data_IF_721240615000
#
_entry.id   IF_721240615000
#
_cell.length_a   1.000
_cell.length_b   1.000
_cell.length_c   1.000
_cell.angle_alpha   90.00
_cell.angle_beta   90.00
_cell.angle_gamma   90.00
#
_symmetry.space_group_name_H-M   'P 1'
#
loop_
_entity.id
_entity.type
_entity.pdbx_description
1 polymer ?
#
# COMPACT_ATOMS: atom_id res chain seq x y z
N UNK A 1 -6.63 6.91 8.85
CA UNK A 1 -6.22 5.29 7.59
C UNK A 1 -5.09 5.25 7.30
N UNK A 2 -4.64 3.85 7.15
CA UNK A 2 -3.34 3.40 6.94
C UNK A 2 -3.59 3.26 5.49
N UNK A 3 -2.32 3.75 4.97
CA UNK A 3 -2.12 3.19 3.44
C UNK A 3 -0.06 1.93 3.57
N UNK A 4 -0.54 1.29 3.10
CA UNK A 4 1.26 0.39 3.13
C UNK A 4 0.93 -0.25 1.67
N UNK A 5 2.55 -0.32 1.23
CA UNK A 5 2.78 -0.54 0.16
C UNK A 5 3.86 -1.68 0.72
N UNK A 6 4.00 -3.38 0.15
CA UNK A 6 5.55 -3.69 0.80
C UNK A 6 4.97 -4.94 -0.42
N UNK A 7 6.56 -5.48 -0.63
CA UNK A 7 6.79 -6.63 -1.26
C UNK A 7 7.34 -8.00 -0.31
N UNK A 8 7.34 -8.95 -0.76
CA UNK A 8 8.38 -9.94 -0.02
C UNK A 8 9.64 -9.53 0.50
N UNK A 9 10.38 -8.44 0.61
CA UNK A 9 11.39 -7.80 0.98
C UNK A 9 11.29 -6.82 2.35
N UNK A 10 9.52 -6.43 2.39
CA UNK A 10 9.00 -6.01 3.46
C UNK A 10 8.41 -4.67 2.67
N UNK A 11 8.35 -3.68 3.82
CA UNK A 11 7.77 -2.23 3.53
C UNK A 11 8.46 -1.55 2.96
N UNK A 12 7.64 -0.96 1.48
CA UNK A 12 8.38 -0.13 0.68
C UNK A 12 8.15 1.29 0.50
N UNK A 13 6.90 1.34 1.37
CA UNK A 13 6.56 3.18 1.76
C UNK A 13 4.95 2.66 2.55
N UNK A 14 4.77 4.11 3.26
CA UNK A 14 3.56 3.80 4.13
C UNK A 14 3.25 4.77 4.10
N UNK A 15 1.90 5.75 4.19
CA UNK A 15 1.34 6.74 4.89
C UNK A 15 0.36 6.74 5.22
N UNK A 16 -0.05 7.25 6.81
CA UNK A 16 -0.75 8.15 7.51
C UNK A 16 -1.79 8.98 7.31
N UNK A 17 -2.85 8.56 7.42
CA UNK A 17 -3.85 9.63 6.69
C UNK A 17 -4.22 10.79 8.06
N UNK A 18 -4.68 11.75 8.30
CA UNK A 18 -5.55 12.30 9.26
C UNK A 18 -6.22 11.51 9.24
N UNK A 19 -6.90 12.32 10.92
CA UNK A 19 -8.40 11.44 10.88
C UNK A 19 -9.76 12.03 10.28
N UNK A 20 -10.46 11.14 10.01
CA UNK A 20 -10.86 11.41 9.17
C UNK A 20 -10.97 11.65 7.29
N UNK A 21 -10.43 11.77 7.32
CA UNK A 21 -9.85 11.83 5.61
C UNK A 21 -9.61 10.54 5.09
N UNK A 22 -10.38 10.38 3.93
CA UNK A 22 -10.65 9.13 2.87
C UNK A 22 -9.91 9.54 2.05
N UNK A 23 -9.26 8.18 1.17
CA UNK A 23 -8.54 8.31 -0.06
C UNK A 23 -9.28 8.21 -1.14
N UNK A 24 -9.51 9.32 -1.98
CA UNK A 24 -9.84 9.70 -3.16
C UNK A 24 -8.78 9.27 -4.48
N UNK A 25 -9.23 9.41 -5.67
CA UNK A 25 -8.28 9.44 -7.11
C UNK A 25 -6.95 10.26 -7.06
N UNK A 26 -7.26 11.24 -6.35
CA UNK A 26 -6.13 12.20 -6.58
C UNK A 26 -5.04 12.25 -5.35
N UNK A 27 -5.58 11.72 -3.94
CA UNK A 27 -5.05 11.36 -2.99
C UNK A 27 -4.20 10.05 -3.63
N UNK A 28 -4.68 9.25 -4.04
CA UNK A 28 -3.98 7.86 -4.35
C UNK A 28 -2.99 8.11 -5.69
N UNK A 29 -3.40 8.83 -6.45
CA UNK A 29 -2.37 9.32 -7.58
C UNK A 29 -1.14 9.83 -7.26
N UNK A 30 -1.19 10.82 -5.82
CA UNK A 30 -0.21 11.32 -5.03
C UNK A 30 0.80 10.33 -4.71
N UNK A 31 -0.01 9.31 -3.99
CA UNK A 31 0.39 8.15 -2.93
C UNK A 31 1.69 7.50 -4.03
N UNK A 32 0.46 6.81 -5.14
CA UNK A 32 1.49 6.17 -6.14
C UNK A 32 2.86 7.12 -6.84
N UNK A 33 2.92 8.48 -6.95
CA UNK A 33 4.32 9.20 -7.28
C UNK A 33 5.31 9.07 -6.24
N UNK A 34 5.06 8.70 -4.88
CA UNK A 34 5.64 9.04 -3.87
C UNK A 34 6.36 6.91 -3.60
N UNK A 35 5.77 6.19 -4.10
CA UNK A 35 6.10 5.10 -3.92
C UNK A 35 6.99 4.65 -5.15
N UNK A 36 6.48 5.30 -6.10
CA UNK A 36 7.36 4.93 -7.14
C UNK A 36 8.68 5.67 -6.87
N UNK A 37 8.96 6.47 -6.25
CA UNK A 37 10.24 7.22 -5.82
C UNK A 37 11.11 6.20 -4.87
N UNK A 38 10.02 5.33 -3.86
CA UNK A 38 10.52 4.85 -3.32
C UNK A 38 10.93 3.35 -3.57
N UNK A 39 10.10 3.03 -4.76
CA UNK A 39 10.41 1.79 -5.23
C UNK A 39 12.23 1.71 -6.34
N UNK A 40 11.96 3.06 -7.09
CA UNK A 40 13.28 3.18 -7.35
C UNK A 40 14.42 3.11 -6.44
N UNK A 41 14.34 3.93 -5.34
CA UNK A 41 15.62 4.09 -4.29
C UNK A 41 15.48 2.37 -3.36
N UNK A 42 14.77 1.76 -3.23
CA UNK A 42 14.59 0.84 -2.27
C UNK A 42 15.17 -0.68 -2.62
N UNK A 43 14.68 -0.36 -4.43
CA UNK A 43 14.02 -1.72 -5.07
C UNK A 43 14.97 -1.48 -6.65
N UNK A 44 15.88 -0.65 -7.01
CA UNK A 44 16.66 -0.48 -8.45
C UNK A 44 16.59 -1.69 -8.86
N UNK A 45 17.28 -2.42 -8.14
CA UNK A 45 18.15 -3.88 -8.77
C UNK A 45 16.79 -4.74 -9.15
N UNK A 46 15.96 -4.67 -8.91
CA UNK A 46 14.42 -5.69 -9.26
C UNK A 46 13.19 -4.59 -10.31
N UNK A 47 13.92 -3.54 -10.52
CA UNK A 47 12.81 -3.02 -10.96
C UNK A 47 13.82 -3.45 -13.11
N UNK A 48 15.20 -2.70 -13.07
CA UNK A 48 16.36 -2.91 -13.93
C UNK A 48 16.04 -4.65 -14.55
N UNK A 49 15.51 -5.17 -13.65
CA UNK A 49 15.23 -6.44 -14.64
C UNK A 49 14.19 -7.26 -14.54
N UNK A 50 12.95 -7.08 -14.40
CA UNK A 50 11.96 -7.38 -14.52
C UNK A 50 10.45 -6.47 -14.55
N UNK A 51 11.09 -5.37 -14.37
CA UNK A 51 9.64 -4.09 -14.44
C UNK A 51 9.16 -4.36 -12.95
N UNK A 52 7.83 -3.82 -12.28
CA UNK A 52 6.93 -3.82 -11.63
C UNK A 52 5.57 -4.26 -11.66
N UNK A 53 5.37 -5.17 -10.69
CA UNK A 53 3.65 -6.14 -11.33
C UNK A 53 3.58 -5.41 -10.28
N UNK A 54 1.90 -4.74 -10.17
CA UNK A 54 1.47 -3.68 -9.00
C UNK A 54 0.04 -4.49 -8.49
N UNK A 55 -0.26 -4.76 -7.91
CA UNK A 55 -1.50 -5.82 -6.64
C UNK A 55 -1.65 -4.48 -6.05
N UNK A 56 -3.63 -4.17 -6.61
CA UNK A 56 -4.10 -3.52 -5.37
C UNK A 56 -5.54 -3.54 -5.41
N UNK A 57 -6.86 -4.03 -4.62
CA UNK A 57 -7.86 -4.22 -4.89
C UNK A 57 -8.84 -3.43 -5.89
N UNK A 58 -9.96 -3.66 -6.12
CA UNK A 58 -10.88 -2.66 -6.95
C UNK A 58 -11.72 -1.42 -6.50
N UNK A 59 -11.11 -0.96 -5.08
CA UNK A 59 -11.70 -0.05 -4.73
C UNK A 59 -12.03 1.26 -5.72
N UNK A 60 -13.04 2.09 -5.27
CA UNK A 60 -12.98 3.06 -6.41
C UNK A 60 -12.25 4.20 -6.90
N UNK A 61 -11.34 4.68 -5.77
CA UNK A 61 -10.10 5.57 -6.52
C UNK A 61 -9.36 4.96 -6.85
N UNK A 62 -8.83 3.51 -6.84
CA UNK A 62 -8.20 2.60 -7.83
C UNK A 62 -8.74 2.64 -8.85
N UNK A 63 -9.62 2.24 -9.51
CA UNK A 63 -9.98 1.92 -10.65
C UNK A 63 -10.32 3.21 -10.99
N UNK A 64 -10.34 4.14 -10.77
CA UNK A 64 -10.45 5.64 -11.80
C UNK A 64 -9.20 5.50 -12.46
N UNK A 65 -9.70 6.21 -13.83
CA UNK A 65 -9.15 6.35 -14.91
C UNK A 65 -7.98 7.47 -15.22
N UNK A 66 -7.61 8.25 -13.84
CA UNK A 66 -7.06 8.75 -13.62
C UNK A 66 -5.64 7.99 -12.87
N UNK A 67 -6.22 6.88 -12.19
CA UNK A 67 -4.93 6.48 -11.66
C UNK A 67 -4.80 4.85 -13.01
N UNK A 68 -5.34 4.51 -13.51
CA UNK A 68 -5.20 3.62 -14.32
C UNK A 68 -4.15 4.29 -15.38
N UNK A 69 -4.59 5.66 -15.89
CA UNK A 69 -3.50 6.33 -16.30
C UNK A 69 -1.92 6.55 -15.93
N UNK A 70 -2.18 6.63 -14.50
CA UNK A 70 -0.76 6.96 -13.71
C UNK A 70 -0.16 6.00 -13.60
N UNK A 71 -0.53 4.55 -13.62
CA UNK A 71 -0.33 3.53 -13.48
C UNK A 71 0.55 2.71 -14.97
N UNK A 72 -0.07 3.52 -15.94
CA UNK A 72 0.43 2.96 -17.02
C UNK A 72 1.38 4.01 -17.51
N UNK A 73 1.66 5.30 -17.36
CA UNK A 73 2.96 6.48 -16.93
C UNK A 73 3.68 5.99 -16.55
N UNK A 74 3.49 4.90 -15.24
CA UNK A 74 4.71 4.30 -14.84
C UNK A 74 5.63 3.04 -15.32
N UNK A 75 4.41 2.62 -16.59
CA UNK A 75 4.92 1.08 -16.80
C UNK A 75 5.04 0.21 -16.29
N UNK A 76 4.29 0.09 -14.96
CA UNK A 76 3.65 -0.63 -13.93
C UNK A 76 2.73 -1.82 -14.90
N UNK A 77 2.52 -3.35 -15.07
CA UNK A 77 1.90 -3.95 -15.06
C UNK A 77 0.92 -4.07 -13.75
N UNK A 78 -0.45 -3.94 -14.30
CA UNK A 78 -1.69 -3.94 -12.69
C UNK A 78 -2.10 -5.59 -12.70
N UNK A 79 -1.92 -6.27 -11.95
CA UNK A 79 -2.70 -7.83 -11.87
C UNK A 79 -4.17 -7.30 -11.51
N UNK A 80 -5.01 -8.34 -12.12
CA UNK A 80 -6.83 -8.22 -11.91
C UNK A 80 -6.82 -8.53 -10.48
N UNK A 81 -7.53 -7.59 -9.86
CA UNK A 81 -8.24 -8.23 -8.44
C UNK A 81 -9.85 -9.07 -8.86
N UNK A 82 -10.25 -10.26 -8.29
CA UNK A 82 -11.40 -10.55 -8.39
C UNK A 82 -12.18 -10.00 -7.42
N UNK A 83 -13.49 -9.23 -8.11
CA UNK A 83 -14.55 -8.66 -7.10
C UNK A 83 -14.98 -9.00 -6.13
N UNK A 84 -14.79 -8.55 -4.74
CA UNK A 84 -14.83 -8.72 -3.14
C UNK A 84 -14.27 -10.27 -3.07
N UNK A 85 -13.19 -10.48 -3.12
CA UNK A 85 -11.60 -11.37 -2.95
C UNK A 85 -10.82 -10.63 -1.68
N UNK A 86 -11.08 -10.90 -0.70
CA UNK A 86 -10.28 -10.31 0.36
C UNK A 86 -9.21 -11.44 1.16
N UNK A 87 -9.80 -12.50 0.59
CA UNK A 87 -8.58 -14.04 0.73
C UNK A 87 -7.95 -13.83 0.01
N UNK A 88 -7.76 -13.52 -1.76
CA UNK A 88 -6.45 -12.78 -2.11
C UNK A 88 -6.00 -12.23 -2.62
N UNK A 89 -6.04 -11.14 -1.50
CA UNK A 89 -5.40 -9.88 -1.15
C UNK A 89 -3.89 -10.12 -0.18
N UNK A 90 -2.65 -10.18 -0.20
CA UNK A 90 -1.83 -11.03 0.47
C UNK A 90 -1.73 -9.62 1.83
N UNK A 91 -2.06 -8.50 1.11
CA UNK A 91 -1.90 -7.10 2.58
C UNK A 91 -2.93 -7.51 3.07
N UNK A 92 -3.96 -8.45 2.98
CA UNK A 92 -5.06 -8.09 3.99
C UNK A 92 -4.92 -9.64 4.33
N UNK A 93 -4.77 -10.60 4.15
CA UNK A 93 -4.03 -11.73 4.68
C UNK A 93 -3.08 -11.86 5.86
N UNK A 94 -1.97 -11.43 5.23
CA UNK A 94 -0.77 -11.49 5.94
C UNK A 94 -0.45 -10.27 6.98
N UNK A 95 -0.28 -8.92 5.99
CA UNK A 95 0.07 -7.78 6.63
C UNK A 95 -0.62 -7.48 7.65
N UNK A 96 -2.01 -6.79 6.89
CA UNK A 96 -3.29 -6.43 8.41
C UNK A 96 -3.57 -7.46 9.02
N UNK A 97 -3.67 -8.62 8.79
CA UNK A 97 -4.22 -9.77 10.02
C UNK A 97 -3.09 -10.06 11.35
N UNK A 98 -1.62 -9.78 10.77
CA UNK A 98 -0.59 -9.73 11.80
C UNK A 98 -0.66 -8.51 12.39
N UNK A 99 -0.69 -7.52 11.47
CA UNK A 99 -0.76 -6.10 12.27
C UNK A 99 -1.66 -5.88 13.31
N UNK A 100 -3.11 -6.35 13.27
CA UNK A 100 -4.77 -6.58 14.03
C UNK A 100 -3.89 -7.44 15.19
N UNK A 101 -3.34 -8.34 14.95
CA UNK A 101 -3.17 -9.00 15.90
C UNK A 101 -2.12 -8.47 17.03
N UNK A 102 -1.10 -7.92 16.21
CA UNK A 102 -0.10 -7.50 17.28
C UNK A 102 -0.96 -5.95 17.81
N UNK A 103 -1.95 -5.54 16.86
CA UNK A 103 -2.41 -4.31 17.93
C UNK A 103 -3.57 -4.41 18.91
N UNK A 104 -4.18 -6.31 19.00
CA UNK A 104 -5.12 -6.76 19.99
C UNK A 104 -5.07 -6.02 21.31
N UNK A 105 -4.14 -5.97 21.44
CA UNK A 105 -3.30 -5.30 22.90
C UNK A 105 -3.09 -4.24 23.20
N UNK A 106 -3.06 -3.37 22.59
CA UNK A 106 -2.37 -2.05 22.56
C UNK A 106 -3.36 -0.67 22.10
N UNK A 107 -3.28 0.00 22.73
CA UNK A 107 -4.16 1.05 23.00
C UNK A 107 -3.18 2.02 22.24
N UNK A 108 -3.28 2.83 21.36
CA UNK A 108 -3.47 4.07 20.49
C UNK A 108 -3.65 5.05 20.63
N UNK A 109 -3.86 5.74 21.36
CA UNK A 109 -4.44 7.24 21.77
C UNK A 109 -4.15 8.37 21.01
N UNK A 110 -3.03 8.48 20.47
CA UNK A 110 -2.90 9.99 19.95
C UNK A 110 -2.05 9.26 18.57
N UNK A 111 -1.86 10.42 17.22
CA UNK A 111 -1.25 9.77 16.29
C UNK A 111 0.37 9.51 16.03
N UNK A 112 0.87 10.34 17.29
CA UNK A 112 2.27 10.16 17.24
C UNK A 112 2.47 8.12 17.97
N UNK A 113 1.54 8.07 18.45
CA UNK A 113 1.02 6.50 19.07
C UNK A 113 1.72 5.40 18.04
N UNK A 114 0.70 6.23 17.00
CA UNK A 114 0.70 5.31 15.78
C UNK A 114 1.47 5.16 15.13
N UNK A 115 2.42 6.22 14.75
CA UNK A 115 3.56 6.90 14.07
C UNK A 115 4.77 5.71 14.43
N UNK A 116 4.88 5.76 15.76
CA UNK A 116 6.29 5.42 16.59
C UNK A 116 5.85 3.68 16.93
N UNK A 117 4.72 3.44 17.21
CA UNK A 117 4.48 1.59 17.30
C UNK A 117 5.40 0.95 15.50
N UNK A 118 6.39 -0.03 16.76
CA UNK A 118 7.20 -1.00 15.92
C UNK A 118 6.78 -2.19 15.74
N UNK A 119 6.28 -2.13 14.55
CA UNK A 119 5.98 -3.78 14.71
C UNK A 119 7.12 -4.78 13.83
N UNK A 120 7.15 -5.56 14.51
CA UNK A 120 8.22 -6.46 14.47
C UNK A 120 7.99 -7.76 14.61
N UNK A 121 7.40 -8.38 13.07
CA UNK A 121 6.89 -9.23 12.37
C UNK A 121 7.48 -10.67 13.00
N UNK A 122 7.19 -11.41 13.54
CA UNK A 122 8.01 -12.93 13.73
C UNK A 122 8.55 -13.78 12.18
#
# INVERSE_FOLDING_TARGET
MLCVWCDWKGIIHYELLPPGRTIDSRLYCVQLMRLKLEVERKRAELINRRGVVFYHDNARPHTSLATQKKLREFGWEVLMHPPFSPDLAPSDFHLFLSLQNSLGSVRLTSREDCQNYHYQPL
#
